data_IF_634287717548
#
_entry.id   IF_634287717548
#
_cell.length_a   1.000
_cell.length_b   1.000
_cell.length_c   1.000
_cell.angle_alpha   90.00
_cell.angle_beta   90.00
_cell.angle_gamma   90.00
#
_symmetry.space_group_name_H-M   'P 1'
#
loop_
_entity.id
_entity.type
_entity.pdbx_description
1 polymer ?
#
# COMPACT_ATOMS: atom_id res chain seq x y z
N UNK A 1 -4.49 37.16 -28.34
CA UNK A 1 -5.86 36.54 -27.44
C UNK A 1 -5.31 36.99 -25.92
N UNK A 2 -5.69 38.09 -25.54
CA UNK A 2 -4.92 38.19 -24.18
C UNK A 2 -5.51 38.32 -22.63
N UNK A 3 -5.04 36.92 -22.14
CA UNK A 3 -5.90 36.62 -20.93
C UNK A 3 -5.33 38.00 -19.90
N UNK A 4 -5.92 39.18 -19.41
CA UNK A 4 -6.02 39.95 -18.52
C UNK A 4 -6.14 39.83 -17.17
N UNK A 5 -5.11 39.53 -16.75
CA UNK A 5 -4.83 40.59 -15.03
C UNK A 5 -5.60 39.81 -13.92
N UNK A 6 -4.38 39.18 -12.58
CA UNK A 6 -4.63 39.98 -11.84
C UNK A 6 -5.49 40.58 -10.91
N UNK A 7 -6.19 40.14 -9.76
CA UNK A 7 -6.59 41.12 -8.76
C UNK A 7 -5.61 40.59 -7.53
N UNK A 8 -4.65 41.28 -7.39
CA UNK A 8 -4.43 41.30 -5.45
C UNK A 8 -5.47 42.68 -4.54
N UNK A 9 -5.71 41.62 -3.91
CA UNK A 9 -6.16 42.87 -2.83
C UNK A 9 -5.74 43.06 -1.16
N UNK A 10 -5.34 44.07 -1.22
CA UNK A 10 -4.27 44.16 -0.13
C UNK A 10 -5.42 45.03 0.58
N UNK A 11 -5.85 44.90 2.00
CA UNK A 11 -6.27 45.23 3.55
C UNK A 11 -5.77 44.34 4.57
N UNK A 12 -5.39 45.36 5.48
CA UNK A 12 -5.23 44.75 6.72
C UNK A 12 -3.92 45.13 7.53
N UNK A 13 -3.80 46.04 7.37
CA UNK A 13 -2.57 46.41 8.96
C UNK A 13 -2.86 45.96 9.93
N UNK A 14 -1.48 44.99 10.50
CA UNK A 14 -1.47 44.55 11.86
C UNK A 14 -0.67 43.50 11.88
N UNK A 15 0.68 44.27 12.45
CA UNK A 15 1.06 43.01 13.36
C UNK A 15 2.50 42.24 13.20
N UNK A 16 4.14 42.99 13.00
CA UNK A 16 4.78 42.04 12.86
C UNK A 16 5.16 41.52 14.82
N UNK A 17 4.45 40.81 15.05
CA UNK A 17 5.02 40.42 16.45
C UNK A 17 6.37 39.63 16.05
N UNK A 18 7.32 40.28 16.50
CA UNK A 18 8.49 38.49 16.75
C UNK A 18 8.38 38.21 17.65
N UNK A 19 8.87 36.70 17.71
CA UNK A 19 8.30 35.51 18.25
C UNK A 19 7.88 34.69 18.34
N UNK A 20 8.56 33.39 17.89
CA UNK A 20 9.33 32.42 19.40
C UNK A 20 10.47 31.68 18.10
N UNK A 21 11.73 31.06 18.44
CA UNK A 21 12.22 30.46 18.08
C UNK A 21 11.38 29.15 17.89
N UNK A 22 11.53 28.59 16.54
CA UNK A 22 11.15 27.42 15.98
C UNK A 22 11.76 26.22 17.08
N UNK A 23 11.55 25.58 17.87
CA UNK A 23 11.98 24.44 18.44
C UNK A 23 12.00 22.98 17.45
N UNK A 24 13.15 23.27 16.79
CA UNK A 24 13.14 22.15 15.04
C UNK A 24 13.95 20.63 16.43
N UNK A 25 13.36 20.38 17.21
CA UNK A 25 13.60 19.40 17.82
C UNK A 25 12.69 18.11 17.93
N UNK A 26 11.73 17.68 17.18
CA UNK A 26 11.06 16.70 17.12
C UNK A 26 11.23 16.16 15.58
N UNK A 27 12.66 15.79 15.02
CA UNK A 27 12.56 14.72 14.13
C UNK A 27 12.32 13.35 14.57
N UNK A 28 10.76 13.26 14.84
CA UNK A 28 10.45 11.92 15.38
C UNK A 28 11.02 10.72 13.80
N UNK A 29 11.58 9.86 13.90
CA UNK A 29 12.30 9.40 12.89
C UNK A 29 11.48 8.80 12.12
N UNK A 30 11.33 9.63 10.71
CA UNK A 30 10.23 9.27 9.82
C UNK A 30 10.38 7.54 9.17
N UNK A 31 9.51 6.95 9.82
CA UNK A 31 9.00 5.59 9.76
C UNK A 31 8.84 5.54 8.24
N UNK A 32 9.72 4.84 7.36
CA UNK A 32 9.09 4.90 6.00
C UNK A 32 7.56 4.30 5.78
N UNK A 33 6.78 4.64 5.51
CA UNK A 33 5.18 4.14 5.29
C UNK A 33 5.53 3.19 4.87
N UNK A 34 4.69 2.42 5.64
CA UNK A 34 4.44 0.69 5.79
C UNK A 34 4.05 0.52 4.16
N UNK A 35 4.32 -0.92 3.54
CA UNK A 35 3.88 -0.96 2.27
C UNK A 35 2.21 -1.21 3.12
N UNK A 36 1.31 -0.24 1.70
CA UNK A 36 -0.17 -0.45 1.84
C UNK A 36 -0.94 -2.06 1.58
N UNK A 37 -1.52 -2.34 2.68
CA UNK A 37 -1.63 -3.42 3.02
C UNK A 37 -3.09 -3.35 2.84
N UNK A 38 -3.46 -4.07 1.57
CA UNK A 38 -4.82 -3.60 1.32
C UNK A 38 -5.18 -5.50 1.36
N UNK A 39 -6.61 -6.01 2.55
CA UNK A 39 -7.67 -6.44 2.83
C UNK A 39 -8.20 -7.28 1.60
N UNK A 40 -7.90 -8.06 1.36
CA UNK A 40 -8.60 -8.83 -0.08
C UNK A 40 -9.24 -10.09 0.54
N UNK A 41 -10.45 -10.83 -0.16
CA UNK A 41 -10.64 -11.75 0.27
C UNK A 41 -10.37 -12.48 -0.53
N UNK A 42 -10.12 -14.11 0.03
CA UNK A 42 -9.69 -15.26 -0.97
C UNK A 42 -10.70 -15.92 -1.69
N UNK A 43 -11.88 -15.79 -1.50
CA UNK A 43 -13.02 -15.87 -2.41
C UNK A 43 -12.63 -15.02 -3.85
N UNK A 44 -12.40 -13.64 -3.81
CA UNK A 44 -12.02 -12.61 -4.64
C UNK A 44 -10.44 -13.02 -5.33
N UNK A 45 -9.51 -13.37 -4.63
CA UNK A 45 -8.31 -13.47 -4.71
C UNK A 45 -7.98 -14.49 -5.53
N UNK A 46 -8.08 -15.56 -5.79
CA UNK A 46 -8.12 -17.21 -5.86
C UNK A 46 -8.72 -17.11 -7.20
N UNK A 47 -9.94 -16.52 -7.78
CA UNK A 47 -10.33 -16.74 -9.36
C UNK A 47 -9.57 -15.41 -10.33
N UNK A 48 -9.22 -14.54 -9.36
CA UNK A 48 -8.28 -13.48 -10.12
C UNK A 48 -6.93 -14.03 -10.45
N UNK A 49 -6.35 -14.62 -9.89
CA UNK A 49 -4.82 -15.58 -9.99
C UNK A 49 -5.33 -16.40 -10.86
N UNK A 50 -6.36 -17.52 -10.70
CA UNK A 50 -6.51 -18.52 -11.65
C UNK A 50 -6.09 -18.25 -13.24
N UNK A 51 -7.24 -17.06 -13.10
CA UNK A 51 -7.73 -16.24 -14.56
C UNK A 51 -6.16 -15.92 -14.82
N UNK A 52 -5.79 -15.09 -14.25
CA UNK A 52 -3.94 -14.70 -14.52
C UNK A 52 -3.23 -15.60 -14.81
N UNK A 53 -3.34 -16.53 -14.32
CA UNK A 53 -2.55 -17.67 -15.01
C UNK A 53 -3.05 -18.44 -16.38
N UNK A 54 -3.94 -18.49 -16.21
CA UNK A 54 -4.73 -19.47 -17.31
C UNK A 54 -4.27 -18.59 -18.67
N UNK A 55 -4.41 -17.66 -18.60
CA UNK A 55 -3.92 -15.89 -19.69
C UNK A 55 -2.43 -15.73 -19.93
N UNK A 56 -2.02 -16.55 -19.00
CA UNK A 56 -0.45 -16.00 -19.27
C UNK A 56 0.14 -14.61 -18.21
N UNK A 57 -0.71 -13.83 -18.04
CA UNK A 57 -0.05 -12.34 -18.01
C UNK A 57 1.20 -12.46 -17.16
N UNK A 58 1.75 -11.72 -17.52
CA UNK A 58 3.37 -11.46 -17.41
C UNK A 58 3.70 -10.87 -15.62
N UNK A 59 2.50 -9.98 -15.16
CA UNK A 59 2.36 -9.52 -14.27
C UNK A 59 2.75 -10.32 -12.92
N UNK A 60 1.92 -11.72 -12.94
CA UNK A 60 2.15 -12.65 -11.91
C UNK A 60 3.32 -13.12 -11.64
N UNK A 61 4.28 -13.00 -12.35
CA UNK A 61 5.74 -13.70 -12.40
C UNK A 61 6.57 -12.43 -11.32
N UNK A 62 5.69 -11.35 -11.74
CA UNK A 62 6.66 -9.99 -10.24
C UNK A 62 6.74 -10.79 -8.96
N UNK A 63 5.09 -10.87 -8.39
CA UNK A 63 4.79 -11.03 -7.67
C UNK A 63 4.99 -12.65 -7.35
N UNK A 64 5.71 -13.80 -7.69
CA UNK A 64 6.20 -15.15 -7.36
C UNK A 64 7.07 -15.37 -6.26
N UNK A 65 7.35 -14.42 -5.86
CA UNK A 65 8.48 -14.40 -4.78
C UNK A 65 7.73 -13.70 -3.41
N UNK A 66 6.03 -13.33 -3.36
CA UNK A 66 5.62 -11.94 -2.65
C UNK A 66 5.02 -13.06 -1.62
N UNK A 67 5.22 -12.79 -0.32
CA UNK A 67 4.32 -14.01 1.05
C UNK A 67 2.96 -13.20 0.92
N UNK A 68 2.21 -14.02 1.25
CA UNK A 68 0.93 -13.70 1.33
C UNK A 68 0.45 -14.59 2.90
N UNK A 69 -0.22 -13.29 3.72
CA UNK A 69 -0.33 -13.46 5.10
C UNK A 69 -1.86 -13.75 4.82
N UNK A 70 -1.64 -15.28 5.68
CA UNK A 70 -3.27 -15.95 5.72
C UNK A 70 -3.51 -15.90 7.45
N UNK A 71 -4.85 -16.56 7.96
CA UNK A 71 -5.34 -16.98 9.11
C UNK A 71 -4.43 -17.95 9.42
N UNK A 72 -4.21 -18.40 10.97
CA UNK A 72 -3.42 -19.80 11.49
C UNK A 72 -4.37 -20.94 10.85
N UNK A 73 -5.88 -20.84 10.77
CA UNK A 73 -6.67 -21.83 10.76
C UNK A 73 -6.59 -22.42 8.53
N UNK A 74 -6.30 -21.02 8.08
CA UNK A 74 -6.50 -21.78 6.73
C UNK A 74 -5.11 -21.97 6.40
N UNK A 75 -3.75 -21.52 6.99
CA UNK A 75 -2.53 -22.31 6.52
C UNK A 75 -2.75 -23.50 7.40
N UNK A 76 -3.24 -23.89 8.17
CA UNK A 76 -3.72 -25.38 9.10
C UNK A 76 -3.84 -26.34 7.83
N UNK A 77 -4.77 -25.69 7.17
CA UNK A 77 -5.65 -26.37 6.17
C UNK A 77 -4.67 -26.68 5.02
N UNK A 78 -4.13 -25.48 4.22
CA UNK A 78 -3.44 -25.73 3.22
C UNK A 78 -1.98 -26.67 3.90
N UNK A 79 -1.79 -26.84 4.86
CA UNK A 79 -0.43 -27.67 4.75
C UNK A 79 -1.07 -29.12 4.81
N UNK A 80 -2.11 -28.99 5.63
CA UNK A 80 -2.69 -30.67 5.32
C UNK A 80 -2.72 -30.66 3.94
N UNK A 81 -3.60 -30.32 3.34
CA UNK A 81 -4.03 -30.28 2.13
C UNK A 81 -2.24 -31.18 0.87
N UNK A 82 -1.34 -29.89 1.56
CA UNK A 82 -0.45 -30.31 0.50
C UNK A 82 0.33 -31.30 0.75
N UNK A 83 -0.06 -32.01 1.43
CA UNK A 83 0.38 -33.29 2.69
C UNK A 83 -0.13 -34.87 2.43
N UNK A 84 -1.23 -34.43 1.39
CA UNK A 84 -2.22 -35.57 0.83
C UNK A 84 -1.23 -35.61 -0.51
N UNK A 85 -1.21 -34.74 -1.41
CA UNK A 85 -0.43 -34.61 -2.91
C UNK A 85 0.69 -35.40 -3.24
N UNK A 86 1.65 -35.73 -2.14
CA UNK A 86 2.48 -36.63 -2.16
C UNK A 86 2.56 -37.37 -1.21
N UNK A 87 1.82 -38.64 -2.47
CA UNK A 87 2.40 -40.14 -2.01
C UNK A 87 4.13 -39.72 -2.37
N UNK A 88 4.94 -40.57 -0.99
CA UNK A 88 6.15 -40.68 -0.95
C UNK A 88 6.11 -41.52 -1.63
N UNK A 89 6.78 -41.57 -3.44
CA UNK A 89 6.93 -42.19 -4.27
C UNK A 89 8.43 -42.63 -4.30
#
# INVERSE_FOLDING_TARGET
MESKRRRVVQGGSGFWSVGECRDESDVSPAVPPAPAVVPIRLADLFPALTRASQDGFQWLRDFEDDHLMVSEDLFEVLRAFQAVELPAG
#
